data_IF_712984914408
#
_entry.id   IF_712984914408
#
_cell.length_a   1.000
_cell.length_b   1.000
_cell.length_c   1.000
_cell.angle_alpha   90.00
_cell.angle_beta   90.00
_cell.angle_gamma   90.00
#
_symmetry.space_group_name_H-M   'P 1'
#
loop_
_entity.id
_entity.type
_entity.pdbx_description
1 polymer ?
#
# COMPACT_ATOMS: atom_id res chain seq x y z
N UNK A 1 6.23 8.92 -25.76
CA UNK A 1 7.36 9.86 -24.77
C UNK A 1 6.46 10.96 -23.90
N UNK A 2 5.47 11.73 -24.15
CA UNK A 2 5.18 12.85 -23.02
C UNK A 2 4.65 12.29 -22.03
N UNK A 3 3.55 11.31 -22.13
CA UNK A 3 3.26 10.77 -21.00
C UNK A 3 4.14 10.17 -19.82
N UNK A 4 5.26 9.52 -20.61
CA UNK A 4 6.43 8.79 -19.47
C UNK A 4 7.24 10.04 -18.90
N UNK A 5 8.02 11.55 -19.99
CA UNK A 5 7.95 12.80 -19.16
C UNK A 5 7.04 13.08 -17.89
N UNK A 6 6.14 13.39 -18.34
CA UNK A 6 4.92 13.91 -16.91
C UNK A 6 4.73 13.01 -15.85
N UNK A 7 4.36 11.67 -16.24
CA UNK A 7 4.60 10.80 -15.03
C UNK A 7 5.63 11.23 -14.51
N UNK A 8 6.91 10.51 -15.03
CA UNK A 8 8.22 10.22 -14.50
C UNK A 8 8.78 11.73 -13.72
N UNK A 9 8.68 12.72 -14.37
CA UNK A 9 9.24 13.66 -14.31
C UNK A 9 8.10 14.52 -13.17
N UNK A 10 7.34 14.47 -12.93
CA UNK A 10 6.87 14.53 -11.52
C UNK A 10 6.94 14.01 -10.05
N UNK A 11 6.96 12.78 -10.51
CA UNK A 11 7.33 12.23 -9.18
C UNK A 11 9.10 12.37 -9.25
N UNK A 12 9.95 12.28 -9.89
CA UNK A 12 11.17 12.63 -9.37
C UNK A 12 11.56 14.24 -9.34
N UNK A 13 10.26 15.41 -9.67
CA UNK A 13 10.46 16.36 -8.76
C UNK A 13 10.13 16.73 -7.68
N UNK A 14 9.35 15.76 -6.86
CA UNK A 14 8.63 15.26 -5.88
C UNK A 14 7.21 16.53 -5.90
N UNK A 15 7.19 16.77 -7.15
CA UNK A 15 5.50 17.99 -6.99
C UNK A 15 4.06 16.48 -6.87
N UNK A 16 4.59 15.60 -7.34
CA UNK A 16 3.30 14.77 -7.60
C UNK A 16 3.96 13.12 -6.68
N UNK A 17 2.94 12.68 -5.97
CA UNK A 17 3.69 11.57 -5.01
C UNK A 17 2.90 10.33 -5.99
N UNK A 18 3.69 9.28 -6.27
CA UNK A 18 3.58 7.68 -6.76
C UNK A 18 1.72 7.64 -7.28
N UNK A 19 1.10 7.96 -6.15
CA UNK A 19 -0.42 7.96 -6.33
C UNK A 19 -1.10 9.18 -7.05
N UNK A 20 -0.69 10.61 -7.23
CA UNK A 20 -0.91 11.14 -8.35
C UNK A 20 -0.61 11.08 -9.40
N UNK A 21 0.94 10.74 -9.46
CA UNK A 21 1.43 10.30 -10.53
C UNK A 21 0.82 9.39 -11.61
N UNK A 22 0.13 8.44 -10.85
CA UNK A 22 -0.81 7.37 -11.42
C UNK A 22 -2.00 8.27 -11.83
N UNK A 23 -2.74 8.85 -11.43
CA UNK A 23 -3.69 9.81 -11.53
C UNK A 23 -3.62 10.72 -12.90
N UNK A 24 -2.54 11.51 -12.81
CA UNK A 24 -1.80 12.06 -14.19
C UNK A 24 -1.54 10.93 -15.05
N UNK A 25 -1.45 10.33 -14.80
CA UNK A 25 -0.91 9.19 -16.51
C UNK A 25 -2.19 8.62 -16.93
N UNK A 26 -3.08 8.39 -15.72
CA UNK A 26 -4.69 7.86 -16.58
C UNK A 26 -5.38 8.95 -17.49
N UNK A 27 -5.03 10.27 -16.95
CA UNK A 27 -5.60 11.22 -17.20
C UNK A 27 -5.00 11.70 -18.45
N UNK A 28 -3.78 12.33 -18.73
CA UNK A 28 -2.91 11.83 -19.77
C UNK A 28 -3.34 11.03 -20.66
N UNK A 29 -3.53 9.86 -20.62
CA UNK A 29 -3.86 8.53 -21.26
C UNK A 29 -4.91 8.75 -21.99
N UNK A 30 -6.11 9.32 -21.47
CA UNK A 30 -7.61 9.27 -21.84
C UNK A 30 -7.40 10.75 -22.52
N UNK A 31 -6.61 12.01 -22.02
CA UNK A 31 -7.04 13.26 -23.21
C UNK A 31 -5.73 12.32 -24.79
N UNK A 32 -5.24 12.00 -24.48
CA UNK A 32 -4.50 11.35 -26.04
C UNK A 32 -5.32 10.42 -26.27
N UNK A 33 -6.20 9.48 -25.95
CA UNK A 33 -6.85 8.51 -26.66
C UNK A 33 -7.94 9.48 -27.32
N UNK A 34 -8.82 10.75 -26.90
CA UNK A 34 -9.17 11.63 -27.25
C UNK A 34 -9.14 12.41 -28.53
N UNK A 35 -7.69 12.78 -28.84
CA UNK A 35 -6.89 13.51 -29.48
C UNK A 35 -6.14 12.52 -30.31
N UNK A 36 -6.65 11.27 -30.20
CA UNK A 36 -6.14 10.54 -31.17
C UNK A 36 -7.14 9.84 -31.83
N UNK A 37 -8.61 10.34 -31.27
CA UNK A 37 -10.28 9.92 -31.75
C UNK A 37 -10.31 7.90 -31.69
N UNK A 38 -9.80 7.73 -30.68
CA UNK A 38 -9.43 6.12 -30.92
C UNK A 38 -10.37 6.01 -29.30
N UNK A 39 -10.89 6.92 -28.28
CA UNK A 39 -11.82 6.86 -27.46
C UNK A 39 -12.87 6.33 -27.48
N UNK A 40 -13.39 5.14 -27.37
CA UNK A 40 -14.85 4.56 -27.72
C UNK A 40 -15.27 4.65 -26.24
N UNK A 41 -16.45 4.44 -26.24
CA UNK A 41 -17.37 3.98 -24.95
C UNK A 41 -17.14 2.48 -24.84
N UNK A 42 -17.71 1.50 -25.60
CA UNK A 42 -17.11 0.30 -25.79
C UNK A 42 -15.18 -0.24 -24.23
N UNK A 43 -14.29 0.85 -25.24
CA UNK A 43 -13.22 0.44 -24.34
C UNK A 43 -12.90 1.37 -23.30
N UNK A 44 -13.71 2.15 -22.81
CA UNK A 44 -13.49 3.13 -21.74
C UNK A 44 -14.28 2.36 -20.51
N UNK A 45 -15.51 1.57 -21.40
CA UNK A 45 -16.25 0.44 -20.06
C UNK A 45 -15.01 -0.51 -20.02
N UNK A 46 -14.44 -1.23 -20.99
CA UNK A 46 -13.47 -2.50 -20.58
C UNK A 46 -13.02 -2.16 -19.80
N UNK A 47 -11.65 -0.51 -19.96
CA UNK A 47 -10.96 -0.20 -19.50
C UNK A 47 -11.59 -0.27 -17.63
N UNK A 48 -12.37 0.45 -17.39
CA UNK A 48 -12.81 0.96 -16.22
C UNK A 48 -13.22 -0.78 -15.40
N UNK A 49 -14.04 -1.58 -16.26
CA UNK A 49 -14.56 -3.00 -15.63
C UNK A 49 -13.31 -3.87 -15.47
N UNK A 50 -12.03 -3.51 -16.11
CA UNK A 50 -10.86 -4.19 -15.59
C UNK A 50 -10.04 -3.75 -14.64
N UNK A 51 -9.62 -2.27 -14.48
CA UNK A 51 -9.27 -1.54 -13.33
C UNK A 51 -10.40 -1.83 -12.20
N UNK A 52 -11.75 -1.91 -11.91
CA UNK A 52 -12.48 -2.15 -11.17
C UNK A 52 -12.61 -4.09 -10.64
N UNK A 53 -12.10 -4.43 -10.83
CA UNK A 53 -12.37 -6.17 -10.72
C UNK A 53 -10.94 -6.26 -9.55
N UNK A 54 -9.88 -5.66 -10.68
CA UNK A 54 -8.44 -5.91 -9.88
C UNK A 54 -8.46 -5.04 -8.62
N UNK A 55 -9.12 -4.07 -8.53
CA UNK A 55 -9.41 -3.00 -7.05
C UNK A 55 -10.41 -3.59 -5.83
N UNK A 56 -11.08 -4.42 -6.48
CA UNK A 56 -12.36 -4.67 -5.83
C UNK A 56 -11.37 -6.34 -5.06
N UNK A 57 -10.60 -6.93 -6.00
CA UNK A 57 -9.76 -8.11 -5.32
C UNK A 57 -8.89 -7.57 -4.12
N UNK A 58 -8.32 -7.08 -4.42
CA UNK A 58 -7.39 -6.25 -3.19
C UNK A 58 -7.95 -5.46 -2.31
N UNK A 59 -8.91 -5.17 -2.21
CA UNK A 59 -9.89 -4.90 -1.05
C UNK A 59 -10.22 -5.75 -0.47
N UNK A 60 -10.90 -6.58 -1.48
CA UNK A 60 -11.63 -7.87 -0.37
C UNK A 60 -10.30 -8.31 0.31
N UNK A 61 -9.13 -8.85 -0.25
CA UNK A 61 -7.87 -8.88 0.74
C UNK A 61 -7.56 -8.23 1.60
N UNK A 62 -7.58 -6.65 1.89
CA UNK A 62 -7.26 -5.55 2.96
C UNK A 62 -8.54 -6.25 3.47
N UNK A 63 -9.53 -6.55 3.11
CA UNK A 63 -10.78 -6.62 4.79
C UNK A 63 -10.67 -7.95 5.15
N UNK A 64 -10.26 -8.85 4.49
CA UNK A 64 -9.44 -10.06 4.71
C UNK A 64 -8.50 -9.98 5.88
N UNK A 65 -7.47 -9.44 5.40
CA UNK A 65 -5.93 -8.98 6.27
C UNK A 65 -6.48 -7.73 7.91
N UNK A 66 -7.33 -7.26 7.50
CA UNK A 66 -7.76 -6.23 8.48
C UNK A 66 -8.72 -7.31 9.57
N UNK A 67 -9.42 -8.20 9.66
CA UNK A 67 -9.82 -9.39 10.14
C UNK A 67 -8.97 -10.13 10.90
N UNK A 68 -8.12 -10.47 10.14
CA UNK A 68 -6.87 -11.74 10.19
C UNK A 68 -6.46 -11.09 11.48
N UNK A 69 -5.98 -10.06 11.08
CA UNK A 69 -4.97 -8.63 12.27
C UNK A 69 -6.00 -8.14 13.17
N UNK A 70 -6.76 -8.27 13.75
CA UNK A 70 -7.64 -7.84 14.52
C UNK A 70 -7.99 -9.39 15.36
N UNK A 71 -8.28 -10.36 14.41
CA UNK A 71 -8.54 -11.89 15.47
C UNK A 71 -6.59 -12.37 16.33
N UNK A 72 -6.21 -12.16 15.40
CA UNK A 72 -4.77 -12.57 15.53
C UNK A 72 -4.55 -11.77 16.63
N UNK A 73 -4.48 -10.18 17.22
CA UNK A 73 -3.94 -9.80 18.01
C UNK A 73 -4.85 -9.93 19.36
N UNK A 74 -6.56 -10.18 19.09
CA UNK A 74 -7.02 -10.60 19.80
C UNK A 74 -7.21 -12.04 20.96
N UNK A 75 -6.02 -12.68 19.86
CA UNK A 75 -5.38 -14.32 20.48
C UNK A 75 -4.01 -14.45 21.05
N UNK A 76 -3.70 -12.96 21.17
CA UNK A 76 -2.34 -12.72 21.51
C UNK A 76 -0.94 -13.00 20.51
N UNK A 77 -1.71 -13.13 19.21
CA UNK A 77 -0.40 -13.92 18.51
C UNK A 77 0.77 -12.73 18.23
N UNK A 78 0.61 -11.69 18.53
CA UNK A 78 2.01 -10.92 18.51
C UNK A 78 2.57 -11.14 19.64
N UNK A 79 2.69 -11.18 20.57
CA UNK A 79 3.20 -11.81 21.93
C UNK A 79 3.73 -13.25 21.78
N UNK A 80 3.19 -13.82 20.93
CA UNK A 80 3.45 -15.36 20.13
C UNK A 80 4.79 -15.45 19.38
N UNK A 81 4.46 -14.56 18.77
CA UNK A 81 5.46 -14.26 17.30
C UNK A 81 6.75 -13.35 18.06
N UNK A 82 6.50 -12.74 19.08
CA UNK A 82 7.26 -12.01 19.94
C UNK A 82 7.99 -12.94 20.44
N UNK A 83 7.64 -13.72 21.57
CA UNK A 83 8.48 -15.29 21.90
C UNK A 83 9.27 -15.80 20.92
N UNK A 84 8.29 -16.11 19.74
CA UNK A 84 9.13 -16.99 18.81
C UNK A 84 10.74 -16.52 18.29
N UNK A 85 10.49 -14.98 17.93
CA UNK A 85 11.38 -14.27 17.78
C UNK A 85 12.51 -14.05 18.61
N UNK A 86 11.85 -13.78 19.73
CA UNK A 86 13.45 -13.03 20.59
C UNK A 86 13.53 -14.50 21.29
N UNK A 87 13.41 -15.92 21.12
CA UNK A 87 13.84 -16.94 21.56
C UNK A 87 15.18 -17.03 20.25
N UNK A 88 15.10 -16.20 19.13
CA UNK A 88 15.84 -17.16 18.40
C UNK A 88 17.20 -15.96 18.75
N UNK A 89 18.42 -17.07 18.17
CA UNK A 89 20.00 -16.53 18.49
C UNK A 89 19.85 -15.02 17.47
N UNK A 90 20.79 -14.18 18.08
CA UNK A 90 20.83 -12.82 17.14
C UNK A 90 20.09 -11.73 17.66
N UNK A 91 19.16 -11.91 18.18
CA UNK A 91 18.82 -10.35 18.60
C UNK A 91 17.68 -9.47 17.31
N UNK A 92 17.93 -8.39 17.34
CA UNK A 92 17.43 -7.36 16.33
C UNK A 92 18.01 -7.74 14.74
N UNK A 93 19.25 -8.36 14.15
CA UNK A 93 19.82 -8.56 13.28
C UNK A 93 19.22 -10.21 12.70
N UNK A 94 18.97 -11.04 13.73
CA UNK A 94 18.68 -12.26 13.71
C UNK A 94 17.11 -11.81 12.91
N UNK A 95 16.35 -11.14 14.05
CA UNK A 95 14.88 -11.09 13.60
C UNK A 95 15.02 -10.53 11.88
N UNK A 96 16.08 -10.03 11.89
CA UNK A 96 15.66 -8.93 10.50
C UNK A 96 16.40 -9.79 9.25
N UNK A 97 17.11 -10.65 9.59
CA UNK A 97 17.04 -12.25 8.38
C UNK A 97 15.66 -13.06 8.32
N UNK A 98 15.61 -13.22 9.66
CA UNK A 98 14.18 -14.37 9.51
C UNK A 98 13.24 -13.83 8.73
N UNK A 99 12.92 -12.95 9.43
CA UNK A 99 11.67 -11.96 8.63
C UNK A 99 11.58 -11.87 7.02
N UNK A 100 13.53 -11.22 6.59
CA UNK A 100 13.65 -11.19 5.01
C UNK A 100 13.47 -12.24 4.53
N UNK A 101 14.00 -13.92 4.93
CA UNK A 101 13.93 -15.03 4.15
C UNK A 101 12.01 -15.30 4.47
N UNK A 102 11.62 -14.73 5.33
CA UNK A 102 10.01 -15.63 5.34
C UNK A 102 9.29 -14.46 4.54
N UNK A 103 9.64 -13.04 3.92
CA UNK A 103 8.92 -12.02 3.10
C UNK A 103 9.40 -12.45 1.97
N UNK A 104 10.89 -12.76 1.67
CA UNK A 104 11.50 -13.49 0.10
C UNK A 104 10.53 -14.48 -0.06
N UNK A 105 10.33 -16.07 0.15
CA UNK A 105 9.47 -17.09 0.17
C UNK A 105 8.01 -16.71 -0.10
N UNK A 106 7.28 -15.92 0.80
CA UNK A 106 5.84 -15.61 0.69
C UNK A 106 6.12 -14.73 -0.49
N UNK A 107 6.90 -13.97 -1.00
CA UNK A 107 6.84 -13.02 -1.67
C UNK A 107 6.92 -13.82 -3.51
N UNK A 108 7.00 -15.13 -3.32
CA UNK A 108 6.94 -15.78 -4.05
C UNK A 108 5.42 -15.94 -5.00
N UNK A 109 4.19 -16.09 -3.90
CA UNK A 109 2.65 -16.68 -4.39
C UNK A 109 1.75 -15.44 -4.09
N UNK A 110 2.25 -14.48 -3.32
CA UNK A 110 1.56 -12.87 -2.92
C UNK A 110 2.20 -12.06 -3.66
N UNK A 111 1.03 -11.25 -3.64
CA UNK A 111 1.49 -9.89 -4.73
C UNK A 111 1.83 -8.80 -3.53
N UNK A 112 2.66 -7.71 -4.30
CA UNK A 112 3.08 -6.57 -2.91
C UNK A 112 1.96 -6.18 -2.26
N UNK A 113 0.85 -6.15 -3.07
CA UNK A 113 -0.28 -5.24 -1.64
C UNK A 113 -0.85 -6.14 -0.84
N UNK A 114 -0.89 -7.26 -1.21
CA UNK A 114 -1.49 -8.58 -0.50
C UNK A 114 -0.37 -8.96 0.63
N UNK A 115 0.90 -9.28 0.73
CA UNK A 115 1.78 -9.72 1.19
C UNK A 115 1.99 -8.43 2.30
N UNK A 116 2.01 -7.03 1.78
CA UNK A 116 2.61 -5.99 2.87
C UNK A 116 1.30 -5.92 3.90
N UNK A 117 -0.09 -5.80 3.10
CA UNK A 117 -1.46 -5.77 4.34
C UNK A 117 -1.36 -7.09 5.43
N UNK A 118 -0.56 -8.46 5.11
CA UNK A 118 -0.49 -9.28 5.90
C UNK A 118 0.79 -9.17 6.98
N UNK A 119 1.79 -8.96 6.46
CA UNK A 119 3.11 -8.75 6.86
C UNK A 119 3.42 -7.76 7.86
N UNK A 120 3.15 -6.62 7.10
CA UNK A 120 3.11 -5.32 8.37
C UNK A 120 2.21 -5.21 9.48
N UNK A 121 1.42 -5.59 9.82
CA UNK A 121 0.56 -5.50 11.25
C UNK A 121 1.06 -6.75 11.89
N UNK A 122 1.55 -8.05 11.16
CA UNK A 122 1.46 -9.33 11.95
C UNK A 122 3.29 -8.95 12.72
N UNK A 123 4.29 -8.24 12.21
CA UNK A 123 5.93 -8.05 11.92
C UNK A 123 5.92 -7.14 12.74
N UNK A 124 4.82 -5.40 12.44
CA UNK A 124 5.14 -4.26 12.60
C UNK A 124 5.71 -4.27 13.99
N UNK A 125 4.74 -4.46 15.09
CA UNK A 125 4.56 -3.96 16.44
C UNK A 125 5.98 -4.67 17.33
N UNK A 126 5.87 -6.30 16.88
CA UNK A 126 7.06 -6.65 17.01
C UNK A 126 8.48 -6.28 16.90
N UNK A 127 8.44 -5.88 15.85
CA UNK A 127 9.91 -4.91 15.06
C UNK A 127 9.88 -3.76 16.52
N UNK A 128 8.85 -2.73 16.55
CA UNK A 128 8.57 -1.72 16.83
C UNK A 128 9.23 -1.89 18.63
N UNK A 129 8.67 -3.18 19.36
CA UNK A 129 8.98 -3.60 20.20
C UNK A 129 10.64 -3.76 20.90
N UNK A 130 10.95 -4.79 19.63
CA UNK A 130 12.83 -4.95 19.58
C UNK A 130 13.76 -3.79 19.26
N UNK A 131 12.71 -2.66 19.49
CA UNK A 131 13.39 -1.38 18.97
C UNK A 131 14.22 -1.25 17.84
N UNK A 132 13.54 -2.36 16.60
CA UNK A 132 13.49 -1.62 15.26
C UNK A 132 13.10 -0.47 14.78
N UNK A 133 14.18 0.83 14.36
CA UNK A 133 13.40 1.73 13.79
C UNK A 133 12.38 0.89 12.27
N UNK A 134 11.38 1.70 12.23
CA UNK A 134 10.18 1.28 11.41
C UNK A 134 10.26 1.47 10.22
N UNK A 135 10.97 2.80 9.88
CA UNK A 135 11.22 3.12 8.38
C UNK A 135 12.34 2.24 8.06
N UNK A 136 13.08 1.94 9.08
CA UNK A 136 14.24 0.86 8.27
C UNK A 136 13.52 -0.46 7.80
N UNK A 137 12.68 -1.06 8.64
CA UNK A 137 12.46 -2.20 8.37
C UNK A 137 11.12 -2.19 7.43
N UNK A 138 10.27 -0.74 7.26
CA UNK A 138 9.73 -0.38 5.83
C UNK A 138 10.45 -0.64 4.20
N UNK A 139 11.86 -0.33 4.96
CA UNK A 139 12.48 -0.21 3.59
C UNK A 139 13.03 -1.36 3.29
N UNK A 140 13.32 -2.06 4.04
CA UNK A 140 14.02 -3.33 4.19
C UNK A 140 12.67 -4.13 3.68
N UNK A 141 11.56 -4.70 3.97
CA UNK A 141 10.31 -5.03 3.39
C UNK A 141 10.44 -4.67 2.09
N UNK A 142 10.21 -3.52 1.60
CA UNK A 142 9.91 -2.88 0.42
C UNK A 142 11.07 -3.01 -1.14
N UNK A 143 12.61 -3.39 -0.54
CA UNK A 143 13.60 -3.63 -1.19
C UNK A 143 13.16 -5.45 -1.04
N UNK A 144 12.81 -5.92 -0.37
CA UNK A 144 12.47 -7.24 -0.08
C UNK A 144 11.52 -8.09 -1.93
N UNK A 145 9.92 -6.78 -1.10
CA UNK A 145 9.19 -7.30 -1.83
C UNK A 145 9.40 -6.87 -3.46
N UNK A 146 9.94 -6.25 -3.42
CA UNK A 146 10.42 -6.08 -5.35
C UNK A 146 10.85 -6.99 -6.16
N UNK A 147 11.85 -7.89 -5.12
CA UNK A 147 12.23 -9.06 -5.72
C UNK A 147 11.04 -10.18 -6.52
N UNK A 148 9.84 -9.70 -5.95
CA UNK A 148 8.82 -10.38 -6.86
C UNK A 148 8.50 -10.19 -8.01
N UNK A 149 8.23 -9.17 -8.59
CA UNK A 149 8.08 -9.10 -9.49
C UNK A 149 9.56 -9.58 -10.88
N UNK A 150 10.72 -10.18 -10.14
CA UNK A 150 11.59 -10.22 -11.01
C UNK A 150 11.88 -12.04 -10.79
N UNK A 151 11.57 -12.79 -9.86
CA UNK A 151 11.85 -13.77 -9.71
C UNK A 151 11.23 -15.05 -10.78
N UNK A 152 11.80 -15.88 -11.04
CA UNK A 152 11.00 -17.41 -11.88
C UNK A 152 10.80 -17.83 -11.16
N UNK A 153 9.66 -18.09 -11.11
CA UNK A 153 8.66 -18.42 -12.54
C UNK A 153 7.50 -17.61 -12.31
N UNK A 154 7.14 -16.55 -10.95
CA UNK A 154 5.96 -15.85 -10.44
C UNK A 154 5.85 -14.63 -11.04
N UNK A 155 7.16 -13.97 -11.31
CA UNK A 155 7.72 -12.74 -11.61
C UNK A 155 6.92 -12.16 -13.37
N UNK A 156 6.04 -10.94 -12.35
CA UNK A 156 4.79 -10.13 -13.69
C UNK A 156 5.92 -9.70 -14.83
N UNK A 157 6.83 -8.90 -14.41
CA UNK A 157 7.91 -8.34 -15.23
C UNK A 157 8.32 -9.38 -16.59
N UNK A 158 8.95 -10.35 -16.01
CA UNK A 158 9.29 -11.31 -16.88
C UNK A 158 7.95 -11.72 -18.04
N UNK A 159 7.43 -12.42 -17.49
CA UNK A 159 5.87 -12.37 -18.46
C UNK A 159 5.64 -11.28 -19.24
N UNK A 160 5.57 -9.47 -19.05
CA UNK A 160 5.50 -8.64 -20.02
C UNK A 160 6.39 -8.41 -20.71
N UNK A 161 8.07 -8.82 -20.03
CA UNK A 161 8.82 -9.09 -21.38
C UNK A 161 8.66 -9.99 -22.38
N UNK A 162 8.35 -11.12 -21.77
CA UNK A 162 8.28 -12.83 -22.74
C UNK A 162 6.79 -12.40 -23.97
N UNK A 163 5.70 -11.31 -23.19
CA UNK A 163 4.73 -10.83 -23.98
C UNK A 163 5.37 -10.12 -25.08
N UNK A 164 6.41 -9.36 -25.42
CA UNK A 164 6.96 -8.57 -26.39
C UNK A 164 8.00 -9.15 -26.66
N UNK A 165 8.71 -10.19 -26.00
CA UNK A 165 10.20 -11.13 -26.93
C UNK A 165 9.84 -11.64 -28.16
N UNK A 166 10.25 -11.85 -28.94
CA UNK A 166 10.10 -12.00 -30.62
C UNK A 166 10.22 -13.86 -30.41
N UNK A 167 8.98 -14.51 -30.57
CA UNK A 167 8.19 -16.23 -29.83
C UNK A 167 9.16 -16.84 -31.46
N UNK A 168 9.44 -16.11 -32.44
CA UNK A 168 9.59 -16.75 -34.11
C UNK A 168 10.87 -16.11 -34.49
N UNK A 169 11.41 -17.08 -35.31
CA UNK A 169 12.83 -16.42 -35.81
C UNK A 169 12.58 -15.09 -36.50
N UNK A 170 12.87 -14.27 -36.06
CA UNK A 170 12.94 -12.50 -37.89
C UNK A 170 14.13 -12.32 -38.02
N UNK A 171 14.05 -11.90 -39.04
CA UNK A 171 14.90 -10.96 -39.97
C UNK A 171 15.33 -10.23 -38.87
N UNK A 172 16.78 -9.56 -38.72
CA UNK A 172 16.97 -8.62 -37.91
C UNK A 172 16.91 -7.22 -39.61
N UNK A 173 15.98 -6.24 -39.13
CA UNK A 173 16.45 -5.37 -39.95
C UNK A 173 17.45 -4.56 -40.16
N UNK A 174 18.65 -4.58 -39.07
CA UNK A 174 19.84 -3.64 -39.30
C UNK A 174 20.66 -4.62 -39.58
N UNK A 175 20.81 -5.76 -39.12
CA UNK A 175 21.98 -6.51 -39.56
C UNK A 175 21.93 -7.71 -40.25
N UNK A 176 20.17 -8.36 -41.13
CA UNK A 176 20.26 -8.68 -41.90
C UNK A 176 19.92 -9.82 -41.73
N UNK A 177 20.65 -10.37 -40.87
CA UNK A 177 20.54 -11.89 -39.97
C UNK A 177 19.71 -12.77 -39.29
N UNK A 178 19.34 -14.13 -39.13
CA UNK A 178 17.87 -14.80 -38.66
C UNK A 178 18.37 -14.69 -37.40
N UNK A 179 18.10 -13.70 -36.24
CA UNK A 179 17.98 -14.31 -35.05
C UNK A 179 16.89 -15.30 -34.04
N UNK A 180 17.38 -16.05 -33.51
CA UNK A 180 16.40 -17.46 -33.23
C UNK A 180 15.46 -16.33 -31.82
N UNK A 181 14.81 -17.19 -31.75
CA UNK A 181 13.71 -16.92 -31.01
C UNK A 181 14.10 -16.66 -29.03
N UNK A 182 13.56 -16.10 -28.66
CA UNK A 182 14.07 -15.77 -27.24
C UNK A 182 12.99 -16.98 -26.73
N UNK A 183 13.96 -17.25 -26.10
CA UNK A 183 13.07 -19.13 -24.86
C UNK A 183 13.16 -18.39 -23.24
N UNK A 184 11.93 -18.62 -22.92
CA UNK A 184 11.80 -18.30 -21.72
C UNK A 184 12.63 -18.72 -20.63
N UNK A 185 13.59 -19.61 -20.80
CA UNK A 185 14.52 -19.71 -20.24
C UNK A 185 15.83 -18.86 -20.24
N UNK A 186 15.96 -18.22 -21.28
CA UNK A 186 16.84 -17.12 -21.75
C UNK A 186 15.94 -16.05 -20.46
N UNK A 187 14.92 -15.63 -21.04
CA UNK A 187 14.70 -14.34 -19.36
C UNK A 187 14.36 -14.54 -18.50
N UNK A 188 14.30 -15.93 -17.95
CA UNK A 188 14.59 -16.47 -16.54
C UNK A 188 15.84 -16.20 -15.89
N UNK A 189 17.11 -16.68 -16.86
CA UNK A 189 18.52 -16.53 -16.49
C UNK A 189 18.86 -15.48 -16.53
N UNK A 190 18.37 -14.30 -17.37
CA UNK A 190 18.72 -12.79 -17.38
C UNK A 190 18.07 -12.46 -16.25
N UNK A 191 17.19 -12.82 -15.38
CA UNK A 191 16.82 -12.46 -14.17
C UNK A 191 17.76 -12.54 -13.07
N UNK A 192 18.17 -13.70 -13.33
CA UNK A 192 19.22 -14.31 -11.96
C UNK A 192 19.56 -13.05 -11.40
N UNK A 193 20.82 -12.56 -12.49
CA UNK A 193 21.67 -11.44 -11.89
C UNK A 193 21.16 -10.36 -11.19
N UNK A 194 19.78 -10.40 -11.59
CA UNK A 194 19.21 -8.75 -10.73
C UNK A 194 18.70 -9.37 -9.42
N UNK A 195 18.25 -10.52 -9.55
CA UNK A 195 17.99 -11.02 -7.94
C UNK A 195 19.20 -11.07 -7.22
N UNK A 196 20.26 -11.38 -7.52
CA UNK A 196 21.49 -11.41 -6.71
C UNK A 196 22.02 -10.09 -6.44
N UNK A 197 21.67 -9.16 -7.23
CA UNK A 197 22.14 -7.82 -6.86
C UNK A 197 20.82 -7.38 -5.72
N UNK A 198 19.86 -7.78 -6.12
CA UNK A 198 19.01 -7.00 -5.19
C UNK A 198 18.80 -8.02 -3.40
N UNK A 199 19.20 -9.26 -3.50
CA UNK A 199 19.77 -10.09 -2.20
C UNK A 199 21.14 -9.62 -1.94
N UNK A 200 21.94 -8.58 -2.51
CA UNK A 200 23.35 -8.20 -1.86
C UNK A 200 22.63 -6.66 -1.07
N UNK A 201 22.07 -5.79 -1.93
CA UNK A 201 21.37 -4.55 -1.38
C UNK A 201 20.57 -4.78 -0.21
N UNK A 202 19.97 -6.06 -0.03
CA UNK A 202 19.18 -6.41 1.08
C UNK A 202 20.38 -7.02 2.60
N UNK A 203 21.25 -7.29 2.21
CA UNK A 203 22.55 -7.70 3.17
C UNK A 203 23.03 -6.62 3.25
N UNK A 204 23.66 -5.23 2.40
CA UNK A 204 23.84 -3.69 2.98
C UNK A 204 22.99 -3.35 3.51
N UNK A 205 21.75 -3.28 3.28
CA UNK A 205 20.71 -2.58 3.98
C UNK A 205 20.72 -3.07 5.20
N UNK A 206 20.46 -3.88 5.44
CA UNK A 206 20.72 -5.01 6.56
C UNK A 206 22.01 -4.71 7.50
N UNK A 207 23.27 -4.70 7.15
CA UNK A 207 24.63 -4.49 7.83
C UNK A 207 25.06 -2.86 7.65
N UNK A 208 24.09 -1.81 6.81
CA UNK A 208 24.74 -0.42 7.17
C UNK A 208 23.32 0.36 7.05
N UNK A 209 22.39 0.43 8.55
CA UNK A 209 20.91 0.89 8.90
C UNK A 209 20.89 2.37 8.93
N UNK A 210 22.46 2.80 8.98
CA UNK A 210 22.75 4.46 8.63
C UNK A 210 22.50 4.52 7.10
N UNK A 211 22.22 3.50 6.15
CA UNK A 211 22.08 4.14 4.55
C UNK A 211 20.72 4.39 4.68
N UNK A 212 19.82 4.34 5.37
CA UNK A 212 18.59 4.14 5.29
C UNK A 212 18.03 5.69 6.39
N UNK A 213 18.62 5.61 7.74
CA UNK A 213 18.69 6.51 9.03
C UNK A 213 19.41 7.53 8.81
N UNK A 214 20.67 7.53 7.93
CA UNK A 214 21.19 8.86 8.18
C UNK A 214 20.85 9.89 7.72
N UNK A 215 19.98 10.19 6.63
CA UNK A 215 19.39 11.81 6.37
C UNK A 215 18.42 11.83 6.72
N UNK A 216 17.47 10.71 7.58
CA UNK A 216 16.17 11.22 8.26
C UNK A 216 16.69 12.71 9.11
N UNK A 217 15.98 13.68 8.37
CA UNK A 217 15.38 14.71 9.45
C UNK A 217 14.67 13.94 10.41
N UNK A 218 15.24 13.87 11.88
CA UNK A 218 14.22 13.60 12.94
C UNK A 218 13.50 14.37 13.04
N UNK A 219 12.34 14.45 12.90
CA UNK A 219 11.28 15.34 13.05
C UNK A 219 10.54 14.76 14.16
N UNK A 220 11.13 15.56 15.22
CA UNK A 220 10.61 15.61 16.73
C UNK A 220 9.24 16.20 16.58
N UNK A 221 7.89 15.75 15.61
CA UNK A 221 6.57 16.23 15.90
C UNK A 221 6.33 15.25 16.61
N UNK A 222 5.75 15.84 17.68
CA UNK A 222 4.74 15.18 19.21
C UNK A 222 3.74 14.17 18.36
N UNK A 223 3.99 13.03 18.78
CA UNK A 223 3.43 11.96 18.88
C UNK A 223 1.51 11.58 18.60
N UNK A 224 1.40 12.54 19.83
CA UNK A 224 -0.31 13.13 19.80
C UNK A 224 -0.78 13.58 18.87
N UNK A 225 -0.02 14.36 17.99
CA UNK A 225 -0.94 15.06 16.35
C UNK A 225 -0.76 14.38 15.38
N UNK A 226 -0.42 12.66 15.36
CA UNK A 226 -0.63 11.81 14.16
C UNK A 226 -1.86 11.20 14.63
N UNK A 227 -3.09 11.31 13.83
CA UNK A 227 -3.95 10.62 13.88
C UNK A 227 -3.65 9.48 13.54
N UNK A 228 -3.49 8.24 13.89
CA UNK A 228 -4.08 7.05 13.33
C UNK A 228 -5.10 6.93 13.56
N UNK A 229 -5.76 6.50 12.19
CA UNK A 229 -6.94 5.92 11.78
C UNK A 229 -6.92 4.68 12.36
N UNK A 230 -7.45 4.45 13.77
CA UNK A 230 -8.09 4.11 14.51
C UNK A 230 -9.38 4.27 14.32
N UNK A 231 -10.03 3.56 13.85
CA UNK A 231 -12.01 3.93 14.26
C UNK A 231 -12.11 3.25 15.47
N UNK A 232 -11.75 4.30 16.53
CA UNK A 232 -12.19 4.45 18.03
C UNK A 232 -13.68 4.48 18.36
N UNK A 233 -14.69 3.11 18.14
CA UNK A 233 -15.86 3.60 18.89
C UNK A 233 -15.32 3.86 19.99
N UNK A 234 -15.86 5.63 20.31
CA UNK A 234 -15.94 6.11 21.50
C UNK A 234 -17.05 7.03 21.75
N UNK A 235 -18.30 6.78 21.06
CA UNK A 235 -19.53 7.42 21.99
C UNK A 235 -19.37 6.91 22.86
N UNK A 236 -19.65 8.15 23.83
CA UNK A 236 -19.86 8.59 24.93
C UNK A 236 -20.89 7.53 25.71
N UNK A 237 -20.93 6.26 26.40
CA UNK A 237 -21.74 5.63 27.13
C UNK A 237 -21.98 6.65 28.65
N UNK A 238 -22.22 7.28 28.69
CA UNK A 238 -23.19 8.25 29.73
C UNK A 238 -24.65 8.73 29.04
N UNK A 239 -25.07 8.09 29.79
CA UNK A 239 -26.76 7.99 29.66
C UNK A 239 -27.21 6.99 28.42
N UNK A 240 -27.84 5.54 28.95
CA UNK A 240 -28.53 4.61 28.19
C UNK A 240 -29.06 3.70 29.51
N UNK A 241 -30.85 4.45 29.92
CA UNK A 241 -31.49 3.67 30.61
C UNK A 241 -31.68 2.54 29.33
N UNK A 242 -32.32 1.36 30.09
CA UNK A 242 -32.35 0.08 28.64
C UNK A 242 -33.82 1.20 28.11
N UNK A 243 -34.10 0.94 26.61
CA UNK A 243 -35.39 1.41 25.78
C UNK A 243 -36.62 0.37 26.12
N UNK A 244 -37.21 1.23 27.15
CA UNK A 244 -38.37 1.30 27.11
C UNK A 244 -39.48 1.25 26.83
N UNK A 245 -40.05 -0.39 25.84
CA UNK A 245 -41.02 -0.76 24.76
C UNK A 245 -42.33 -0.03 25.45
N UNK A 246 -42.56 1.66 24.47
CA UNK A 246 -43.91 2.22 25.25
C UNK A 246 -45.36 1.61 25.02
N UNK A 247 -45.76 1.69 26.04
CA UNK A 247 -47.50 1.70 25.78
C UNK A 247 -47.55 3.03 25.25
N UNK A 248 -48.79 3.05 24.86
CA UNK A 248 -49.16 4.21 23.96
C UNK A 248 -49.93 4.90 24.71
N UNK A 249 -48.93 6.07 24.26
CA UNK A 249 -50.39 7.62 24.90
C UNK A 249 -49.11 9.06 25.48
N UNK A 250 -49.05 10.06 24.87
CA UNK A 250 -48.34 11.15 25.54
C UNK A 250 -47.96 12.35 24.69
N UNK A 251 -48.54 12.71 23.85
CA UNK A 251 -47.99 14.15 22.79
C UNK A 251 -47.17 14.96 23.33
N UNK A 252 -46.18 15.06 23.92
CA UNK A 252 -45.50 16.05 24.64
C UNK A 252 -43.93 16.28 24.14
N UNK A 253 -43.32 16.00 23.07
CA UNK A 253 -41.62 16.06 22.49
C UNK A 253 -41.34 16.92 21.69
N UNK A 254 -42.39 17.65 20.70
CA UNK A 254 -42.35 17.93 19.98
C UNK A 254 -41.48 19.92 19.82
N UNK A 255 -41.76 20.13 21.07
CA UNK A 255 -41.58 21.79 21.58
C UNK A 255 -40.54 21.76 22.11
N UNK A 256 -39.35 20.86 22.38
CA UNK A 256 -38.20 20.87 23.00
C UNK A 256 -36.70 20.59 22.17
N UNK A 257 -37.76 19.97 21.17
CA UNK A 257 -36.95 19.45 19.66
C UNK A 257 -36.67 20.61 18.90
N UNK A 258 -37.50 21.87 18.53
CA UNK A 258 -37.39 23.13 17.66
C UNK A 258 -36.76 24.06 18.79
N UNK A 259 -36.37 23.77 20.04
CA UNK A 259 -36.03 25.22 21.16
C UNK A 259 -34.20 24.65 20.73
N UNK A 260 -33.93 23.30 20.36
CA UNK A 260 -32.59 22.98 20.88
C UNK A 260 -32.01 23.19 19.44
N UNK A 261 -32.87 23.38 17.98
CA UNK A 261 -32.34 23.45 16.88
C UNK A 261 -31.69 24.82 16.78
N UNK A 262 -33.08 25.83 17.13
CA UNK A 262 -32.61 27.50 17.02
C UNK A 262 -31.55 27.86 17.79
N UNK A 263 -30.84 27.25 19.03
CA UNK A 263 -30.15 27.58 19.38
C UNK A 263 -28.47 27.16 19.05
N UNK A 264 -28.90 25.97 17.54
CA UNK A 264 -27.69 25.89 17.56
C UNK A 264 -27.15 26.44 16.16
N UNK A 265 -28.44 26.65 15.32
CA UNK A 265 -28.47 28.10 14.35
C UNK A 265 -27.67 29.19 14.98
N UNK A 266 -28.47 29.65 15.65
CA UNK A 266 -27.72 30.90 16.41
C UNK A 266 -26.31 30.53 16.89
N UNK A 267 -25.84 29.80 17.19
CA UNK A 267 -24.33 29.81 17.28
C UNK A 267 -23.77 29.53 16.63
N UNK A 268 -23.73 28.98 15.41
CA UNK A 268 -23.12 28.72 14.22
C UNK A 268 -22.76 29.82 13.25
N UNK A 269 -23.95 30.83 13.59
CA UNK A 269 -24.07 32.28 12.51
C UNK A 269 -22.94 33.57 13.52
N UNK A 270 -22.78 33.46 14.92
CA UNK A 270 -22.07 33.80 15.73
C UNK A 270 -20.65 33.72 15.31
N UNK A 271 -19.95 32.31 15.52
CA UNK A 271 -19.21 31.94 15.27
C UNK A 271 -18.35 31.85 13.64
N UNK A 272 -19.55 32.18 12.77
CA UNK A 272 -19.53 32.56 11.35
C UNK A 272 -18.69 34.09 11.45
N UNK A 273 -19.40 34.96 11.77
CA UNK A 273 -19.29 36.33 12.23
C UNK A 273 -18.15 36.64 12.92
N UNK A 274 -17.15 36.05 13.55
CA UNK A 274 -15.82 36.06 14.29
C UNK A 274 -15.14 35.53 13.14
N UNK A 275 -15.25 34.94 12.90
CA UNK A 275 -14.05 34.53 11.62
C UNK A 275 -13.48 35.41 10.40
N UNK A 276 -14.71 36.05 9.76
CA UNK A 276 -14.45 37.42 9.16
C UNK A 276 -14.12 38.67 9.49
N UNK A 277 -14.01 38.79 11.00
CA UNK A 277 -13.43 39.60 11.71
C UNK A 277 -11.75 40.14 12.11
N UNK A 278 -11.28 39.15 11.15
CA UNK A 278 -10.17 39.12 11.66
C UNK A 278 -9.16 38.55 9.97
#
# INVERSE_FOLDING_TARGET
LALIFLVLGTIFLGVATPTEGGAMGATGALVLAMINRRLTWSLLRQAMNSTAKLTSFVVFILVGSTVFSLTFRGVNGDLWVEHLLTSLPGGQIGFLIVVNVLTFLLAFFLDFFELAFIIVPLLGPVADKLGIDLIWFGVLLGVNMQTSFMHPPFGFALFYLRSVAPGREYLDKLTGKPTPPVTTGQIYWGAVPFVVIQVIMVGIVIGFPGLVTGNLVKSSGDPSKVQSFVPSDSEDTRDQTPPDFGTPGGAKSDAERKSGESAREKREADDLENLFKK
#
